data_IF_728352523597
#
_entry.id   IF_728352523597
#
_cell.length_a   1.000
_cell.length_b   1.000
_cell.length_c   1.000
_cell.angle_alpha   90.00
_cell.angle_beta   90.00
_cell.angle_gamma   90.00
#
_symmetry.space_group_name_H-M   'P 1'
#
loop_
_entity.id
_entity.type
_entity.pdbx_description
1 polymer ?
#
# COMPACT_ATOMS: atom_id res chain seq x y z
N UNK A 1 -29.17 -6.16 0.40
CA UNK A 1 -27.25 -6.29 0.28
C UNK A 1 -26.94 -5.11 0.97
N UNK A 2 -25.62 -5.67 1.29
CA UNK A 2 -24.95 -4.63 2.11
C UNK A 2 -23.94 -3.73 1.22
N UNK A 3 -23.67 -3.87 0.13
CA UNK A 3 -23.17 -2.83 -0.78
C UNK A 3 -23.85 -3.16 -1.97
N UNK A 4 -24.33 -1.74 -2.59
CA UNK A 4 -25.14 -1.07 -3.16
C UNK A 4 -24.50 -1.13 -4.54
N UNK A 5 -23.51 0.51 -4.33
CA UNK A 5 -22.68 0.85 -5.35
C UNK A 5 -21.04 0.23 -5.51
N UNK A 6 -20.85 -0.29 -6.47
CA UNK A 6 -19.52 -0.97 -6.88
C UNK A 6 -18.63 0.24 -7.42
N UNK A 7 -17.40 0.25 -7.17
CA UNK A 7 -16.21 1.03 -8.11
C UNK A 7 -15.56 -0.03 -8.21
N UNK A 8 -15.16 -0.39 -9.96
CA UNK A 8 -14.73 -0.84 -10.46
C UNK A 8 -13.14 0.00 -10.98
N UNK A 9 -11.63 -0.32 -10.84
CA UNK A 9 -10.78 0.18 -10.76
C UNK A 9 -9.64 -0.60 -11.68
N UNK A 10 -8.77 -0.20 -12.40
CA UNK A 10 -8.07 -0.75 -12.93
C UNK A 10 -6.53 -0.63 -12.93
N UNK A 11 -5.39 -1.15 -13.29
CA UNK A 11 -4.18 -0.96 -13.22
C UNK A 11 -3.92 0.05 -14.80
N UNK A 12 -3.25 1.11 -14.11
CA UNK A 12 -2.20 2.19 -14.83
C UNK A 12 -0.94 2.15 -14.57
N UNK A 13 -0.54 1.58 -16.05
CA UNK A 13 1.01 2.70 -16.40
C UNK A 13 0.70 2.26 -17.87
N UNK A 14 0.84 3.68 -18.36
CA UNK A 14 1.00 3.82 -19.70
C UNK A 14 1.72 3.17 -20.67
N UNK A 15 2.37 1.68 -20.52
CA UNK A 15 3.68 2.04 -20.96
C UNK A 15 3.44 0.04 -21.55
N UNK A 16 2.48 -0.23 -21.08
CA UNK A 16 2.46 -2.27 -21.35
C UNK A 16 0.53 -1.92 -21.68
N UNK A 17 0.49 -1.92 -23.18
CA UNK A 17 -1.45 -2.42 -23.08
C UNK A 17 -1.30 -4.05 -23.01
N UNK A 18 -1.90 -4.42 -22.29
CA UNK A 18 -2.16 -6.36 -21.90
C UNK A 18 -3.53 -6.66 -22.40
N UNK A 19 -3.50 -6.84 -22.95
CA UNK A 19 -5.04 -7.11 -23.65
C UNK A 19 -5.89 -8.19 -22.60
N UNK A 20 -5.10 -8.87 -22.24
CA UNK A 20 -5.68 -9.96 -21.05
C UNK A 20 -6.65 -8.96 -20.03
N UNK A 21 -5.73 -8.28 -19.04
CA UNK A 21 -6.20 -7.06 -18.15
C UNK A 21 -7.39 -6.31 -18.58
N UNK A 22 -7.65 -5.63 -19.86
CA UNK A 22 -8.56 -5.50 -20.23
C UNK A 22 -9.82 -6.15 -20.44
N UNK A 23 -9.23 -7.77 -20.99
CA UNK A 23 -10.36 -8.74 -21.09
C UNK A 23 -11.03 -8.66 -19.45
N UNK A 24 -10.46 -9.12 -18.39
CA UNK A 24 -10.45 -9.22 -17.32
C UNK A 24 -11.80 -7.87 -16.53
N UNK A 25 -11.79 -7.01 -16.83
CA UNK A 25 -12.17 -5.85 -16.41
C UNK A 25 -13.34 -5.86 -17.08
N UNK A 26 -13.52 -5.97 -18.99
CA UNK A 26 -14.68 -6.11 -19.16
C UNK A 26 -15.59 -7.26 -19.20
N UNK A 27 -15.02 -8.30 -18.38
CA UNK A 27 -15.52 -9.74 -18.19
C UNK A 27 -16.19 -9.64 -16.56
N UNK A 28 -15.43 -8.80 -15.74
CA UNK A 28 -16.12 -8.20 -14.43
C UNK A 28 -17.37 -7.22 -14.47
N UNK A 29 -16.70 -6.28 -15.58
CA UNK A 29 -18.15 -5.35 -15.29
C UNK A 29 -19.52 -5.96 -16.19
N UNK A 30 -19.24 -7.06 -16.57
CA UNK A 30 -20.31 -7.84 -17.50
C UNK A 30 -21.08 -9.06 -16.76
N UNK A 31 -20.17 -9.38 -15.84
CA UNK A 31 -20.62 -10.65 -14.68
C UNK A 31 -21.60 -9.41 -13.22
N UNK A 32 -21.10 -8.10 -13.22
CA UNK A 32 -22.01 -7.71 -12.23
C UNK A 32 -22.93 -6.91 -12.57
N UNK A 33 -22.87 -6.29 -14.11
CA UNK A 33 -24.32 -5.97 -14.97
C UNK A 33 -25.08 -6.50 -14.62
N UNK A 34 -25.11 -7.92 -14.33
CA UNK A 34 -26.24 -8.91 -14.55
C UNK A 34 -26.97 -8.81 -13.51
N UNK A 35 -26.51 -8.48 -12.41
CA UNK A 35 -26.89 -7.98 -11.17
C UNK A 35 -27.35 -6.61 -10.89
N UNK A 36 -28.10 -6.39 -10.02
CA UNK A 36 -28.83 -5.52 -9.01
C UNK A 36 -27.95 -4.63 -8.35
N UNK A 37 -26.54 -4.18 -9.21
CA UNK A 37 -25.38 -3.15 -8.45
C UNK A 37 -25.69 -2.02 -9.45
N UNK A 38 -25.53 -1.06 -8.39
CA UNK A 38 -24.72 0.29 -9.47
C UNK A 38 -23.06 0.55 -9.78
N UNK A 39 -23.25 0.37 -10.81
CA UNK A 39 -21.30 0.31 -11.24
C UNK A 39 -20.64 1.57 -11.56
N UNK A 40 -19.84 2.10 -10.80
CA UNK A 40 -19.16 3.34 -11.14
C UNK A 40 -17.55 2.97 -11.60
N UNK A 41 -17.45 2.91 -13.26
CA UNK A 41 -15.90 2.91 -13.41
C UNK A 41 -14.83 4.39 -13.09
N UNK A 42 -13.92 3.79 -12.90
CA UNK A 42 -12.97 4.85 -12.51
C UNK A 42 -13.11 5.25 -13.58
N UNK A 43 -12.25 7.32 -13.57
CA UNK A 43 -12.41 7.51 -14.99
C UNK A 43 -11.08 7.23 -16.22
N UNK A 44 -10.09 6.53 -15.54
CA UNK A 44 -9.01 6.31 -16.46
C UNK A 44 -9.18 4.56 -16.87
N UNK A 45 -9.61 3.90 -15.94
CA UNK A 45 -10.32 2.47 -16.46
C UNK A 45 -11.42 2.53 -17.76
N UNK A 46 -12.10 3.51 -17.11
CA UNK A 46 -13.51 3.63 -18.69
C UNK A 46 -12.23 4.13 -19.79
N UNK A 47 -12.14 5.20 -20.20
CA UNK A 47 -10.57 5.76 -21.19
C UNK A 47 -10.09 4.38 -21.76
N UNK A 48 -9.37 3.23 -21.03
CA UNK A 48 -8.65 2.48 -21.20
C UNK A 48 -9.64 1.57 -21.95
N UNK A 49 -10.56 0.79 -21.05
CA UNK A 49 -11.54 0.00 -21.61
C UNK A 49 -12.34 0.22 -22.80
N UNK A 50 -12.62 1.65 -23.25
CA UNK A 50 -13.51 2.34 -23.99
C UNK A 50 -14.80 1.62 -23.65
N UNK A 51 -15.27 1.84 -22.33
CA UNK A 51 -16.94 1.26 -22.15
C UNK A 51 -17.35 3.18 -21.37
N UNK A 52 -18.77 3.39 -22.46
CA UNK A 52 -18.78 4.84 -22.03
C UNK A 52 -20.68 4.73 -21.45
N UNK A 53 -20.84 3.36 -21.23
CA UNK A 53 -22.30 3.33 -20.57
C UNK A 53 -22.28 3.32 -19.38
N UNK A 54 -21.93 3.30 -18.35
CA UNK A 54 -21.28 3.49 -17.03
C UNK A 54 -20.78 5.02 -16.31
N UNK A 55 -21.37 5.58 -15.27
CA UNK A 55 -20.53 6.85 -14.46
C UNK A 55 -19.40 6.69 -14.26
N UNK A 56 -18.21 7.39 -15.11
CA UNK A 56 -16.98 7.97 -14.95
C UNK A 56 -16.65 8.67 -13.82
N UNK A 57 -16.06 8.23 -12.73
CA UNK A 57 -15.33 8.68 -11.21
C UNK A 57 -14.19 9.27 -11.17
N UNK A 58 -13.68 10.20 -11.09
CA UNK A 58 -12.10 10.34 -10.95
C UNK A 58 -11.59 9.89 -9.14
N UNK A 59 -10.63 8.90 -9.25
CA UNK A 59 -10.00 8.09 -8.10
C UNK A 59 -10.42 8.59 -6.81
N UNK A 60 -9.94 9.96 -6.55
CA UNK A 60 -9.98 10.69 -5.47
C UNK A 60 -11.41 10.90 -4.99
N UNK A 61 -12.86 10.28 -6.16
CA UNK A 61 -13.98 10.76 -5.50
C UNK A 61 -15.07 9.46 -5.59
N UNK A 62 -14.43 8.46 -5.46
CA UNK A 62 -14.69 7.10 -5.65
C UNK A 62 -15.27 6.90 -4.08
N UNK A 63 -14.59 7.22 -3.39
CA UNK A 63 -14.86 6.93 -1.55
C UNK A 63 -16.18 7.23 -1.29
N UNK A 64 -16.07 8.54 -1.91
CA UNK A 64 -18.05 9.41 -1.24
C UNK A 64 -18.87 9.00 -2.41
N UNK A 65 -18.70 8.22 -3.58
CA UNK A 65 -19.84 7.49 -4.29
C UNK A 65 -19.97 6.04 -4.60
N UNK A 66 -19.17 5.25 -3.93
CA UNK A 66 -19.00 3.90 -3.62
C UNK A 66 -19.17 3.43 -2.44
N UNK A 67 -19.96 2.25 -2.04
CA UNK A 67 -19.31 1.24 -0.70
C UNK A 67 -18.71 0.13 -0.48
N UNK A 68 -18.22 0.25 -1.96
CA UNK A 68 -17.17 -1.15 -2.01
C UNK A 68 -15.89 -0.35 -3.15
N UNK A 69 -14.56 -1.25 -2.91
CA UNK A 69 -13.86 -0.77 -4.31
C UNK A 69 -13.61 -2.13 -5.10
N UNK A 70 -13.36 -2.72 -6.28
CA UNK A 70 -12.68 -3.91 -6.57
C UNK A 70 -12.02 -3.07 -7.52
N UNK A 71 -10.37 -3.85 -7.35
CA UNK A 71 -9.22 -3.40 -8.00
C UNK A 71 -8.88 -4.45 -8.49
N UNK A 72 -8.67 -4.48 -10.16
CA UNK A 72 -8.24 -5.30 -10.87
C UNK A 72 -6.72 -4.75 -11.09
N UNK A 73 -5.80 -5.50 -10.58
CA UNK A 73 -3.96 -4.95 -10.76
C UNK A 73 -3.10 -6.41 -10.01
N UNK A 74 -2.13 -5.27 -9.42
CA UNK A 74 -1.31 -6.11 -8.70
C UNK A 74 -1.22 -5.08 -7.29
N UNK A 75 -0.16 -5.43 -6.47
CA UNK A 75 -0.03 -4.72 -5.31
C UNK A 75 0.32 -3.23 -5.30
N UNK A 76 0.90 -3.09 -6.42
CA UNK A 76 1.12 -1.57 -6.38
C UNK A 76 0.01 -0.77 -7.59
N UNK A 77 -1.34 -0.73 -7.50
CA UNK A 77 -2.60 -0.90 -7.89
C UNK A 77 -3.47 -0.94 -6.30
N UNK A 78 -2.95 -1.52 -5.72
CA UNK A 78 -3.69 -1.80 -4.24
C UNK A 78 -3.36 -0.45 -3.54
N UNK A 79 -1.79 -0.50 -3.42
CA UNK A 79 -1.43 0.65 -2.39
C UNK A 79 -1.20 2.36 -2.88
N UNK A 80 -1.54 2.15 -4.51
CA UNK A 80 -2.10 3.62 -4.94
C UNK A 80 -3.49 4.20 -4.58
N UNK A 81 -4.49 3.30 -4.91
CA UNK A 81 -6.17 3.26 -4.45
C UNK A 81 -6.09 3.55 -3.27
N UNK A 82 -5.67 2.84 -2.14
CA UNK A 82 -5.52 2.55 -1.04
C UNK A 82 -5.24 4.03 -0.03
N UNK A 83 -4.15 4.55 -0.73
CA UNK A 83 -3.92 5.99 -0.35
C UNK A 83 -4.37 7.04 -1.13
N UNK A 84 -5.24 6.39 -1.91
CA UNK A 84 -6.75 7.77 -2.41
C UNK A 84 -7.64 7.64 -1.63
N UNK A 85 -7.80 6.24 -1.10
CA UNK A 85 -9.18 6.05 -0.98
C UNK A 85 -9.06 6.12 0.70
N UNK A 86 -8.20 6.71 1.46
CA UNK A 86 -7.71 6.22 2.92
C UNK A 86 -8.52 7.52 4.00
N UNK A 87 -9.31 8.44 3.32
CA UNK A 87 -10.58 9.17 3.95
C UNK A 87 -11.41 9.12 4.09
N UNK A 88 -12.14 7.82 2.94
CA UNK A 88 -13.48 7.62 3.09
C UNK A 88 -13.65 6.43 3.64
N UNK A 89 -12.33 5.57 3.62
CA UNK A 89 -12.83 4.48 4.48
C UNK A 89 -13.35 2.79 3.91
N UNK A 90 -13.67 3.19 2.84
CA UNK A 90 -14.34 1.99 1.99
C UNK A 90 -13.80 0.94 1.61
N UNK A 91 -14.42 -0.45 1.78
CA UNK A 91 -13.91 -1.54 2.03
C UNK A 91 -13.40 -2.15 0.53
N UNK A 92 -11.78 -2.56 0.29
CA UNK A 92 -11.47 -3.17 -1.21
C UNK A 92 -11.32 -4.57 -1.50
N UNK A 93 -11.34 -4.65 -2.52
CA UNK A 93 -11.13 -6.01 -3.10
C UNK A 93 -10.05 -6.17 -4.08
N UNK A 94 -9.04 -6.66 -3.81
CA UNK A 94 -8.07 -7.04 -4.78
C UNK A 94 -7.57 -8.15 -5.61
N UNK A 95 -8.02 -8.04 -6.95
CA UNK A 95 -8.16 -8.84 -8.13
C UNK A 95 -6.88 -8.38 -8.65
N UNK A 96 -5.82 -10.02 -9.08
CA UNK A 96 -5.35 -10.06 -9.54
C UNK A 96 -5.05 -9.89 -11.10
N UNK A 97 -4.17 -9.55 -11.84
CA UNK A 97 -3.89 -9.23 -13.41
C UNK A 97 -2.91 -9.98 -13.96
N UNK A 98 -2.11 -10.82 -12.96
CA UNK A 98 -1.28 -11.71 -13.85
C UNK A 98 -0.19 -12.36 -12.05
N UNK A 99 0.65 -11.82 -11.70
CA UNK A 99 1.24 -12.41 -10.84
C UNK A 99 0.55 -11.91 -9.40
N UNK A 100 0.52 -13.38 -8.37
CA UNK A 100 -0.34 -13.47 -7.65
C UNK A 100 0.72 -12.32 -6.37
N UNK A 101 -0.22 -11.46 -5.84
CA UNK A 101 0.07 -10.46 -5.18
C UNK A 101 0.04 -10.68 -3.58
N UNK A 102 0.85 -10.18 -2.54
CA UNK A 102 0.35 -10.24 -1.27
C UNK A 102 -1.32 -9.06 -0.73
N UNK A 103 -1.65 -8.38 -1.97
CA UNK A 103 -2.47 -7.43 -1.72
C UNK A 103 -3.51 -8.03 -2.38
N UNK A 104 -3.41 -8.38 -3.56
CA UNK A 104 -4.05 -8.45 -4.92
C UNK A 104 -3.93 -10.48 -5.47
N UNK A 105 -4.59 -10.85 -3.97
CA UNK A 105 -4.97 -11.85 -3.77
C UNK A 105 -6.03 -12.98 -4.82
N UNK A 106 -6.82 -12.68 -4.96
CA UNK A 106 -8.19 -13.51 -5.79
C UNK A 106 -7.64 -13.49 -7.40
N UNK A 107 -7.40 -14.42 -7.33
CA UNK A 107 -7.04 -14.61 -8.68
C UNK A 107 -7.95 -15.32 -10.20
N UNK A 108 -7.76 -15.01 -11.22
CA UNK A 108 -8.50 -14.47 -12.58
C UNK A 108 -9.40 -15.97 -12.24
N UNK A 109 -9.16 -17.30 -12.16
CA UNK A 109 -9.69 -18.18 -12.31
C UNK A 109 -11.04 -18.41 -11.17
N UNK A 110 -10.85 -18.33 -10.05
CA UNK A 110 -11.87 -18.29 -9.20
C UNK A 110 -12.78 -16.88 -8.96
N UNK A 111 -12.02 -15.64 -9.82
CA UNK A 111 -12.68 -14.17 -9.42
C UNK A 111 -13.80 -14.44 -8.95
N UNK A 112 -14.86 -14.21 -10.04
CA UNK A 112 -16.38 -14.30 -9.82
C UNK A 112 -17.15 -14.99 -8.97
N UNK A 113 -16.64 -16.12 -8.67
CA UNK A 113 -17.38 -16.81 -7.30
C UNK A 113 -16.73 -16.31 -6.19
N UNK A 114 -15.60 -15.73 -6.16
CA UNK A 114 -15.08 -15.25 -4.49
C UNK A 114 -15.64 -13.34 -4.70
N UNK A 115 -15.82 -12.89 -5.23
CA UNK A 115 -16.31 -11.44 -5.75
C UNK A 115 -17.85 -11.99 -4.96
N UNK A 116 -18.78 -12.65 -6.02
CA UNK A 116 -19.89 -13.09 -5.42
C UNK A 116 -20.39 -13.34 -3.82
N UNK A 117 -19.09 -13.99 -3.47
CA UNK A 117 -19.14 -14.17 -1.97
C UNK A 117 -19.23 -13.52 -1.37
N UNK A 118 -17.94 -12.12 -1.23
CA UNK A 118 -17.72 -10.98 -0.60
C UNK A 118 -19.19 -10.36 -1.13
N UNK A 119 -19.79 -10.09 -2.13
CA UNK A 119 -20.24 -9.00 -2.19
C UNK A 119 -21.94 -9.59 -1.47
N UNK A 120 -22.11 -11.06 -1.39
CA UNK A 120 -23.07 -11.57 -0.57
C UNK A 120 -22.83 -11.40 0.83
N UNK A 121 -21.73 -10.80 1.52
CA UNK A 121 -21.90 -11.09 2.64
C UNK A 121 -20.96 -11.73 3.73
N UNK A 122 -20.51 -12.81 2.87
CA UNK A 122 -19.34 -14.01 3.30
C UNK A 122 -18.12 -13.55 3.07
N UNK A 123 -17.81 -13.02 3.88
CA UNK A 123 -16.04 -12.42 3.59
C UNK A 123 -15.24 -12.53 5.07
N UNK A 124 -14.10 -12.66 5.03
CA UNK A 124 -13.15 -11.85 6.44
C UNK A 124 -12.79 -10.70 6.11
N UNK A 125 -12.94 -9.46 7.14
CA UNK A 125 -12.21 -8.27 7.14
C UNK A 125 -10.70 -7.99 7.36
N UNK A 126 -9.65 -7.90 6.41
CA UNK A 126 -8.41 -7.76 7.36
C UNK A 126 -8.67 -6.12 7.34
N UNK A 127 -7.99 -5.72 8.61
CA UNK A 127 -7.87 -4.19 8.42
C UNK A 127 -6.32 -3.86 8.81
N UNK A 128 -5.98 -2.67 7.94
CA UNK A 128 -4.58 -3.13 7.66
C UNK A 128 -4.18 -1.45 8.35
N UNK A 129 -2.80 -1.58 8.72
CA UNK A 129 -2.50 -0.69 9.71
C UNK A 129 -2.06 0.67 8.35
N UNK A 130 -2.08 1.99 8.66
CA UNK A 130 -1.52 2.85 8.11
C UNK A 130 -0.18 3.35 8.66
N UNK A 131 0.94 4.17 8.00
CA UNK A 131 1.64 5.09 8.55
C UNK A 131 1.45 6.18 7.80
N UNK A 132 1.32 7.63 8.69
CA UNK A 132 1.90 9.04 7.91
C UNK A 132 2.43 9.76 8.19
N UNK A 133 3.31 10.56 7.28
CA UNK A 133 4.81 10.71 7.28
C UNK A 133 4.50 11.89 7.18
N UNK A 134 5.02 13.39 7.79
CA UNK A 134 5.14 14.53 7.87
C UNK A 134 6.87 15.04 7.54
N UNK A 135 6.83 15.74 6.52
CA UNK A 135 8.19 16.57 6.18
C UNK A 135 8.34 17.70 6.67
N UNK A 136 9.33 17.65 7.94
CA UNK A 136 9.51 19.76 8.49
C UNK A 136 10.53 20.39 8.36
N UNK A 137 10.05 21.53 7.44
CA UNK A 137 11.49 22.33 7.47
C UNK A 137 11.72 23.32 7.82
N UNK A 138 11.83 24.19 8.80
CA UNK A 138 12.58 25.27 9.36
C UNK A 138 10.59 24.79 10.50
N UNK A 139 10.71 23.82 10.69
CA UNK A 139 9.43 23.69 11.35
C UNK A 139 8.13 23.61 11.17
N UNK A 140 8.56 23.50 9.70
CA UNK A 140 6.62 24.02 9.23
C UNK A 140 6.89 22.53 8.00
N UNK A 141 5.42 22.32 8.19
CA UNK A 141 5.47 20.98 7.34
C UNK A 141 5.25 21.38 5.44
N UNK A 142 6.57 20.36 5.12
CA UNK A 142 6.46 20.75 3.82
C UNK A 142 5.88 20.29 2.41
N UNK A 143 5.58 18.76 3.18
CA UNK A 143 5.30 17.52 2.65
C UNK A 143 4.19 16.29 3.76
N UNK A 144 3.15 15.77 3.12
CA UNK A 144 2.83 14.88 4.10
C UNK A 144 1.82 13.71 3.02
N UNK A 145 2.04 12.79 3.69
CA UNK A 145 1.43 11.30 2.55
C UNK A 145 1.21 10.25 4.17
N UNK A 146 0.75 8.81 3.17
CA UNK A 146 0.58 7.77 4.41
C UNK A 146 1.43 6.74 3.13
N UNK A 147 1.14 6.15 3.76
CA UNK A 147 1.83 4.70 3.38
C UNK A 147 0.96 3.26 4.05
N UNK A 148 0.54 2.43 3.03
CA UNK A 148 0.58 1.38 3.48
C UNK A 148 1.37 -0.35 3.38
N UNK A 149 2.47 0.27 3.25
CA UNK A 149 3.44 -0.34 3.10
C UNK A 149 4.80 -0.02 3.95
N UNK A 150 5.68 0.96 3.22
CA UNK A 150 6.86 1.79 3.62
C UNK A 150 6.65 3.15 3.60
N UNK A 151 7.76 4.18 4.13
CA UNK A 151 8.07 4.86 4.07
C UNK A 151 10.03 4.69 4.01
N UNK A 152 10.53 5.40 2.92
CA UNK A 152 11.81 4.80 2.83
C UNK A 152 12.94 6.28 2.49
N UNK A 153 13.52 6.58 3.66
CA UNK A 153 14.68 7.55 2.99
C UNK A 153 15.90 6.89 2.31
N UNK A 154 16.32 7.43 1.23
CA UNK A 154 17.54 6.82 0.65
C UNK A 154 18.31 7.50 -0.02
N UNK A 155 19.28 7.47 0.30
CA UNK A 155 20.72 8.56 0.19
C UNK A 155 20.92 7.95 -2.04
N UNK A 156 21.30 9.30 -2.78
CA UNK A 156 21.46 9.15 -4.36
C UNK A 156 22.39 8.22 -4.55
N UNK A 157 23.74 8.61 -4.15
CA UNK A 157 25.49 7.93 -5.04
C UNK A 157 25.87 7.58 -3.41
N UNK A 158 26.38 8.42 -2.55
CA UNK A 158 27.13 8.69 -1.34
C UNK A 158 25.89 8.14 0.00
N UNK A 159 26.27 7.36 1.04
CA UNK A 159 25.95 7.03 2.17
C UNK A 159 25.39 8.48 2.86
N UNK A 160 24.43 7.85 3.26
CA UNK A 160 23.60 9.35 4.68
C UNK A 160 23.81 8.92 5.55
N UNK A 161 23.85 10.40 6.49
CA UNK A 161 24.16 9.86 7.71
C UNK A 161 22.70 10.25 8.67
N UNK A 162 22.12 9.70 9.13
CA UNK A 162 20.44 9.19 9.80
C UNK A 162 21.08 9.11 11.55
N UNK A 163 20.40 10.50 12.03
CA UNK A 163 20.08 10.33 13.66
C UNK A 163 18.57 9.72 13.35
N UNK A 164 18.23 8.76 14.62
CA UNK A 164 16.47 8.34 14.75
C UNK A 164 16.86 8.29 15.97
N UNK A 165 15.10 9.21 16.32
CA UNK A 165 14.66 8.83 17.60
C UNK A 165 13.21 8.29 17.80
N UNK A 166 13.20 7.77 18.67
CA UNK A 166 11.33 7.20 18.91
C UNK A 166 10.64 7.97 20.65
N UNK A 167 9.74 8.56 20.45
CA UNK A 167 8.85 8.82 21.43
C UNK A 167 10.37 10.38 22.11
N UNK A 168 10.62 10.94 21.19
CA UNK A 168 11.45 11.83 22.12
C UNK A 168 12.81 11.03 22.31
N UNK A 169 13.48 9.67 22.39
CA UNK A 169 14.53 9.39 22.63
C UNK A 169 15.15 8.83 21.40
N UNK A 170 16.36 9.49 21.80
CA UNK A 170 17.94 9.38 20.86
C UNK A 170 17.56 7.51 21.09
N UNK A 171 18.21 7.16 19.87
CA UNK A 171 17.91 5.68 19.37
C UNK A 171 19.74 5.08 19.02
N UNK A 172 19.80 6.01 17.64
CA UNK A 172 20.83 5.71 17.25
C UNK A 172 21.43 6.60 15.79
N UNK A 173 22.21 6.74 15.70
CA UNK A 173 22.81 7.37 14.78
C UNK A 173 23.39 6.40 13.65
N UNK A 174 22.96 6.39 12.30
CA UNK A 174 23.38 5.33 11.63
C UNK A 174 24.38 5.64 10.16
N UNK A 175 24.82 5.54 8.96
CA UNK A 175 25.57 5.83 7.94
C UNK A 175 25.21 4.21 7.47
N UNK A 176 24.48 4.03 6.35
CA UNK A 176 23.80 3.67 5.22
C UNK A 176 23.60 4.13 3.78
N UNK A 177 22.82 3.25 3.44
CA UNK A 177 22.12 3.53 1.71
C UNK A 177 20.89 4.21 2.14
N UNK A 178 20.19 4.12 3.57
CA UNK A 178 18.74 4.77 3.86
C UNK A 178 18.41 3.67 5.13
N UNK A 179 17.52 4.15 5.01
CA UNK A 179 16.35 3.28 6.43
C UNK A 179 14.77 3.78 6.19
N UNK A 180 14.29 2.07 6.16
CA UNK A 180 12.50 2.13 5.93
C UNK A 180 12.00 1.80 7.28
N UNK A 181 11.14 2.77 7.26
CA UNK A 181 9.71 2.92 7.89
C UNK A 181 8.16 1.92 7.73
N UNK A 182 8.46 0.04 8.00
CA UNK A 182 7.75 -0.09 7.32
C UNK A 182 6.52 -0.59 8.64
N UNK A 183 4.98 -0.70 7.80
CA UNK A 183 3.83 -1.19 8.03
C UNK A 183 4.31 -2.73 8.29
N UNK A 184 3.58 -3.23 9.10
CA UNK A 184 3.10 -4.94 8.90
C UNK A 184 3.08 -5.11 7.25
N UNK A 185 2.04 -4.82 6.81
CA UNK A 185 1.94 -5.04 5.17
C UNK A 185 3.04 -4.82 4.40
N UNK A 186 3.64 -3.69 4.36
CA UNK A 186 5.20 -3.56 3.70
C UNK A 186 5.87 -4.44 4.03
N UNK A 187 6.09 -5.09 5.18
CA UNK A 187 7.52 -6.16 5.30
C UNK A 187 7.51 -7.67 4.52
N UNK A 188 6.78 -7.62 4.16
CA UNK A 188 6.71 -8.34 2.41
C UNK A 188 6.84 -8.12 1.33
N UNK A 189 7.06 -6.56 1.61
CA UNK A 189 7.69 -5.55 0.83
C UNK A 189 9.09 -5.57 0.44
N UNK A 190 9.69 -3.67 0.29
CA UNK A 190 11.16 -3.91 0.28
C UNK A 190 12.04 -4.30 1.76
N UNK A 191 10.71 -3.92 2.71
CA UNK A 191 11.56 -4.04 4.42
C UNK A 191 12.03 -5.59 4.23
N UNK A 192 11.23 -6.62 3.58
CA UNK A 192 11.95 -7.88 3.69
C UNK A 192 13.45 -8.32 2.64
N UNK A 193 13.85 -7.46 1.30
CA UNK A 193 14.87 -7.73 0.82
C UNK A 193 15.73 -6.25 1.61
N UNK A 194 15.64 -6.02 2.34
CA UNK A 194 16.58 -5.10 3.33
C UNK A 194 16.97 -5.63 4.52
N UNK A 195 16.42 -7.15 4.50
CA UNK A 195 16.69 -8.13 5.93
C UNK A 195 15.78 -7.88 6.78
N UNK A 196 14.40 -7.00 6.85
CA UNK A 196 13.79 -6.91 7.97
C UNK A 196 12.81 -8.22 8.28
N UNK A 197 12.22 -8.53 9.52
CA UNK A 197 11.40 -9.38 9.68
C UNK A 197 9.97 -9.26 9.04
N UNK A 198 9.32 -10.73 8.77
CA UNK A 198 8.28 -10.51 8.51
C UNK A 198 7.27 -10.40 9.95
N UNK A 199 6.02 -9.59 9.98
CA UNK A 199 5.10 -9.26 11.02
C UNK A 199 3.86 -9.39 10.08
N UNK A 200 2.99 -10.28 10.90
CA UNK A 200 1.56 -10.37 10.59
C UNK A 200 0.79 -9.49 10.54
N UNK A 201 0.14 -9.28 9.38
CA UNK A 201 -0.43 -7.85 9.08
C UNK A 201 -1.23 -7.08 10.46
N UNK A 202 -1.74 -8.39 10.53
CA UNK A 202 -2.82 -7.90 12.01
C UNK A 202 -2.30 -7.55 13.43
N UNK A 203 -0.49 -7.28 13.38
CA UNK A 203 0.60 -6.63 14.25
C UNK A 203 0.32 -5.18 14.29
N UNK A 204 0.09 -4.80 15.55
CA UNK A 204 0.36 -3.36 16.15
C UNK A 204 1.78 -3.06 16.02
N UNK A 205 2.43 -3.20 15.23
CA UNK A 205 4.21 -3.16 15.15
C UNK A 205 4.08 -2.57 14.08
N UNK A 206 5.27 -1.54 14.06
CA UNK A 206 6.10 -0.55 12.87
C UNK A 206 7.96 -1.60 13.24
N UNK A 207 8.21 -1.86 11.77
CA UNK A 207 9.59 -2.25 11.76
C UNK A 207 10.61 -0.95 11.07
N UNK A 208 11.85 -0.99 11.70
CA UNK A 208 12.70 -0.06 11.42
C UNK A 208 13.85 -0.73 10.80
N UNK A 209 13.74 -0.41 9.71
CA UNK A 209 14.84 -1.48 8.72
C UNK A 209 16.06 -0.63 8.50
N UNK A 210 17.47 -0.89 8.87
CA UNK A 210 18.53 -0.14 8.04
C UNK A 210 18.63 -0.61 6.18
N UNK A 211 19.07 0.33 5.53
CA UNK A 211 19.39 -0.37 4.14
C UNK A 211 21.20 -0.15 4.06
N UNK A 212 21.84 -1.14 3.88
CA UNK A 212 23.02 -1.57 3.79
C UNK A 212 23.92 -0.66 5.23
N UNK A 213 23.30 -0.81 6.04
CA UNK A 213 24.20 -0.17 7.04
C UNK A 213 25.80 -0.33 6.69
N UNK A 214 26.37 0.69 7.27
CA UNK A 214 27.99 0.55 7.41
C UNK A 214 28.37 0.16 8.71
N UNK A 215 27.60 -0.29 9.84
CA UNK A 215 28.03 -0.84 11.13
C UNK A 215 27.08 -1.98 10.97
N UNK A 216 28.14 -3.14 11.28
CA UNK A 216 27.17 -4.33 11.46
C UNK A 216 26.55 -4.75 12.85
N UNK A 217 26.60 -3.81 14.23
CA UNK A 217 25.72 -3.51 14.75
C UNK A 217 24.51 -3.28 14.32
N UNK A 218 23.92 -2.29 13.45
CA UNK A 218 22.62 -2.14 13.29
C UNK A 218 21.80 -3.25 12.47
N UNK A 219 20.80 -3.56 13.27
CA UNK A 219 20.19 -4.38 13.20
C UNK A 219 18.70 -3.98 13.04
N UNK A 220 17.72 -4.42 12.16
CA UNK A 220 16.47 -4.21 12.36
C UNK A 220 15.66 -4.21 13.79
N UNK A 221 14.50 -3.71 13.93
CA UNK A 221 13.65 -3.37 14.91
C UNK A 221 12.21 -3.21 15.02
N UNK A 222 11.78 -4.03 15.57
CA UNK A 222 10.26 -3.94 15.54
C UNK A 222 9.66 -3.00 16.69
N UNK A 223 9.04 -2.25 16.58
CA UNK A 223 8.38 -1.12 17.97
C UNK A 223 6.87 -1.01 17.69
N UNK A 224 6.42 -0.60 18.81
CA UNK A 224 4.89 -0.43 19.05
C UNK A 224 4.16 0.27 17.66
N UNK A 225 3.00 0.14 17.11
CA UNK A 225 2.94 0.97 16.27
C UNK A 225 2.57 2.41 16.66
N UNK A 226 2.08 2.86 17.74
CA UNK A 226 1.72 3.71 18.56
C UNK A 226 2.51 4.56 18.45
N UNK A 227 3.96 4.24 18.61
CA UNK A 227 5.48 4.78 18.68
C UNK A 227 5.99 5.84 17.61
N UNK A 228 5.81 7.19 17.99
CA UNK A 228 6.38 7.99 16.95
C UNK A 228 8.14 8.44 17.19
N UNK A 229 8.15 8.26 15.38
CA UNK A 229 9.53 7.98 14.85
C UNK A 229 9.87 9.64 14.31
N UNK A 230 10.95 9.62 14.96
CA UNK A 230 11.70 10.79 14.08
C UNK A 230 12.52 10.68 13.67
N UNK A 231 13.10 11.06 12.15
CA UNK A 231 14.43 10.97 11.95
C UNK A 231 14.87 12.30 11.18
N UNK A 232 15.87 12.57 11.45
CA UNK A 232 17.01 13.81 11.23
C UNK A 232 18.37 13.25 10.28
N UNK A 233 18.17 14.49 8.95
CA UNK A 233 19.11 14.34 8.36
C UNK A 233 20.54 14.56 9.09
N UNK A 234 21.70 14.28 8.96
CA UNK A 234 22.81 14.70 10.00
C UNK A 234 23.88 14.93 8.93
N UNK A 235 23.63 13.91 7.59
CA UNK A 235 25.11 14.49 6.30
C UNK A 235 24.22 13.56 5.08
N UNK A 236 24.44 14.14 4.47
CA UNK A 236 23.85 13.68 2.54
C UNK A 236 24.69 14.57 1.67
N UNK A 237 24.93 13.69 0.57
CA UNK A 237 24.57 14.64 -0.59
C UNK A 237 23.44 14.96 -1.26
N UNK A 238 23.38 13.85 -1.42
CA UNK A 238 21.40 13.66 -2.53
C UNK A 238 20.37 12.72 -1.61
N UNK A 239 19.37 13.11 -1.09
CA UNK A 239 18.75 12.06 -0.45
C UNK A 239 17.03 12.17 -0.90
N UNK A 240 16.44 11.41 -1.07
CA UNK A 240 14.86 11.61 -1.53
C UNK A 240 13.89 10.21 -0.25
N UNK A 241 12.68 10.99 0.35
CA UNK A 241 11.83 10.46 0.67
C UNK A 241 10.76 9.43 -0.53
N UNK A 242 10.40 7.97 -0.02
CA UNK A 242 10.10 7.22 -1.09
C UNK A 242 8.65 7.01 -0.37
N UNK A 243 7.37 7.19 -0.72
CA UNK A 243 5.90 6.77 -0.25
C UNK A 243 5.54 4.98 -1.13
N UNK A 244 5.37 3.85 -0.36
CA UNK A 244 5.65 2.52 -1.02
C UNK A 244 5.90 2.07 -2.27
N UNK A 245 7.05 2.98 -2.16
CA UNK A 245 7.93 2.62 -3.72
C UNK A 245 7.59 3.55 -5.34
N UNK A 246 6.38 4.35 -4.66
CA UNK A 246 5.28 5.13 -5.80
C UNK A 246 5.64 6.61 -5.76
N UNK A 247 5.29 7.28 -4.60
CA UNK A 247 5.71 8.98 -4.44
C UNK A 247 7.42 9.12 -4.02
N UNK A 248 7.59 9.88 -4.65
CA UNK A 248 9.42 10.63 -4.51
C UNK A 248 9.19 11.71 -4.16
N UNK A 249 9.87 12.14 -3.17
CA UNK A 249 9.97 13.58 -2.36
C UNK A 249 11.59 13.92 -2.58
N UNK A 250 12.10 14.73 -2.75
CA UNK A 250 13.68 15.27 -2.77
C UNK A 250 13.52 16.27 -1.21
N UNK A 251 14.61 15.61 -0.38
CA UNK A 251 14.66 15.94 1.03
C UNK A 251 16.10 17.28 0.65
N UNK A 252 16.02 17.70 2.02
CA UNK A 252 17.13 18.72 2.10
C UNK A 252 17.86 18.24 3.60
N UNK A 253 19.11 18.72 3.86
CA UNK A 253 19.85 18.93 5.14
C UNK A 253 18.85 18.99 6.14
N UNK A 254 18.03 19.94 5.84
CA UNK A 254 16.86 21.13 7.15
C UNK A 254 15.73 20.30 7.35
N UNK A 255 15.40 19.15 6.89
CA UNK A 255 14.23 17.97 7.03
C UNK A 255 14.48 17.28 8.06
N UNK A 256 13.66 17.17 8.70
CA UNK A 256 13.36 16.26 9.90
C UNK A 256 11.82 15.58 9.43
N UNK A 257 12.10 14.24 9.53
CA UNK A 257 10.90 13.03 9.00
C UNK A 257 10.76 12.52 10.03
N UNK A 258 8.94 12.89 9.99
CA UNK A 258 8.20 12.29 11.45
C UNK A 258 7.48 11.08 10.95
N UNK A 259 7.02 10.14 11.21
CA UNK A 259 6.66 8.87 11.21
C UNK A 259 5.75 8.08 12.34
N UNK A 260 4.75 8.17 11.84
CA UNK A 260 3.51 8.01 13.15
C UNK A 260 2.61 6.98 12.50
N UNK A 261 2.06 6.12 13.12
CA UNK A 261 0.81 5.70 13.07
C UNK A 261 -0.64 6.47 12.56
N UNK A 262 -0.74 6.01 11.05
CA UNK A 262 -2.22 6.78 10.62
C UNK A 262 -3.65 6.76 12.27
N UNK A 263 -4.38 7.82 11.88
CA UNK A 263 -5.42 7.09 12.69
C UNK A 263 -6.62 6.26 12.36
N UNK A 264 -6.42 6.18 10.78
CA UNK A 264 -6.96 5.35 9.77
C UNK A 264 -7.12 4.17 9.02
N UNK A 265 -7.08 2.73 8.91
CA UNK A 265 -7.02 1.85 8.53
C UNK A 265 -7.82 1.62 7.19
N UNK A 266 -7.21 0.39 6.06
CA UNK A 266 -7.90 0.20 5.09
C UNK A 266 -8.18 -1.10 5.60
N UNK A 267 -9.35 -1.05 5.22
CA UNK A 267 -10.35 -2.79 5.10
C UNK A 267 -10.06 -3.38 3.71
N UNK A 268 -9.57 -4.55 3.72
CA UNK A 268 -9.29 -5.38 2.56
C UNK A 268 -10.06 -6.78 2.66
N UNK A 269 -10.94 -7.37 1.93
CA UNK A 269 -12.12 -8.17 2.01
C UNK A 269 -11.52 -9.57 1.64
N UNK A 270 -11.69 -10.19 1.97
CA UNK A 270 -10.99 -11.67 1.50
C UNK A 270 -12.15 -12.94 2.10
N UNK A 271 -12.91 -13.46 0.96
CA UNK A 271 -13.32 -14.57 1.04
C UNK A 271 -13.18 -15.68 2.01
N UNK A 272 -13.93 -15.69 2.97
CA UNK A 272 -13.82 -17.20 4.02
C UNK A 272 -12.87 -17.80 4.22
N UNK A 273 -12.22 -18.40 2.93
CA UNK A 273 -11.45 -19.49 2.65
C UNK A 273 -9.39 -18.91 2.83
N UNK A 274 -9.69 -17.56 3.19
CA UNK A 274 -8.35 -16.98 3.14
C UNK A 274 -7.45 -17.44 3.92
N UNK A 275 -6.09 -17.67 3.68
CA UNK A 275 -5.25 -18.03 4.44
C UNK A 275 -3.58 -17.00 4.44
N UNK A 276 -4.17 -16.06 5.54
CA UNK A 276 -2.03 -15.46 5.18
C UNK A 276 -0.72 -16.68 4.77
N UNK A 277 -0.83 -17.70 6.04
CA UNK A 277 0.36 -18.78 5.80
C UNK A 277 0.55 -19.35 4.59
N UNK A 278 -1.11 -19.58 3.91
CA UNK A 278 -0.58 -20.11 2.76
C UNK A 278 -0.33 -18.95 1.81
N UNK A 279 -0.71 -18.11 1.80
CA UNK A 279 -0.03 -17.01 0.63
C UNK A 279 1.07 -16.74 0.89
N UNK A 280 1.70 -16.72 2.30
CA UNK A 280 3.11 -16.82 2.34
C UNK A 280 3.94 -17.57 2.08
N UNK A 281 3.71 -19.17 2.27
CA UNK A 281 4.26 -20.34 1.60
C UNK A 281 4.33 -20.07 0.72
N UNK A 282 2.95 -20.08 -0.74
CA UNK A 282 3.29 -19.60 -2.06
C UNK A 282 4.13 -18.81 -2.69
N UNK A 283 4.12 -17.53 -1.86
CA UNK A 283 5.18 -16.33 -2.41
C UNK A 283 6.85 -16.72 -2.32
N UNK A 284 6.79 -17.21 -0.78
CA UNK A 284 8.23 -17.21 0.08
C UNK A 284 8.87 -18.40 -0.80
N UNK A 285 7.92 -19.27 -1.23
CA UNK A 285 8.12 -21.12 -1.44
C UNK A 285 8.32 -21.42 -0.73
N UNK A 286 7.75 -21.43 0.11
CA UNK A 286 8.24 -22.08 1.71
C UNK A 286 7.44 -23.65 1.83
N UNK A 287 8.65 -24.32 1.93
CA UNK A 287 7.90 -25.61 1.90
C UNK A 287 8.23 -26.53 0.48
#
# INVERSE_FOLDING_TARGET
MKFKKIAIIGKYPAAIESNEMDSQLIDLIEHLSKKDYELIIEEKTQKKIKITRYQATPLQNIGAEADIAIIVGGDGTMLGVARSLVDDGIPMIGVNSGRFGFLADLNKANMFVSIDQVLNGNYDEDKRLLIETKVYRDEKIIYESFALNDVVIKSGVRLIELEVSINDKFVHTQRSDGIIVSTPTGTTAYALSAGGPILHPQLEALSIVPINPHTLSNRPIAIDAISEIDIKIVQMEEASLSIDGQIKFPLDMRDKIQVTKAKRTISILHPKDYCYFEMLRNKLHWG
#
